data_IF_864626131707
#
_entry.id   IF_864626131707
#
_cell.length_a   1.000
_cell.length_b   1.000
_cell.length_c   1.000
_cell.angle_alpha   90.00
_cell.angle_beta   90.00
_cell.angle_gamma   90.00
#
_symmetry.space_group_name_H-M   'P 1'
#
loop_
_entity.id
_entity.type
_entity.pdbx_description
1 polymer ?
2 non-polymer ?
3 non-polymer ?
4 water ?
#
# COMPACT_ATOMS: atom_id res chain seq x y z
N UNK A 25 -23.55 -12.09 -2.84
CA UNK A 25 -22.55 -12.97 -2.22
C UNK A 25 -21.99 -12.42 -0.88
N UNK A 26 -22.70 -12.74 0.22
CA UNK A 26 -22.37 -12.27 1.58
C UNK A 26 -20.97 -12.65 2.10
N UNK A 27 -20.27 -13.49 1.33
CA UNK A 27 -18.94 -13.99 1.71
C UNK A 27 -18.03 -14.16 0.48
N UNK A 28 -17.46 -13.04 -0.03
CA UNK A 28 -16.50 -13.14 -1.13
C UNK A 28 -15.17 -13.69 -0.58
N UNK A 29 -14.57 -14.67 -1.27
CA UNK A 29 -13.29 -15.24 -0.79
C UNK A 29 -12.19 -14.17 -0.72
N UNK A 30 -11.31 -14.29 0.26
CA UNK A 30 -10.34 -13.24 0.51
C UNK A 30 -9.20 -13.32 -0.51
N UNK A 31 -8.89 -12.19 -1.16
CA UNK A 31 -7.93 -12.16 -2.27
C UNK A 31 -6.55 -12.28 -1.70
N UNK A 32 -5.73 -13.13 -2.30
CA UNK A 32 -4.33 -13.25 -1.89
C UNK A 32 -3.46 -13.42 -3.13
N UNK A 33 -2.15 -13.31 -2.96
CA UNK A 33 -1.22 -13.49 -4.07
C UNK A 33 -1.34 -14.87 -4.76
N UNK A 34 -2.00 -15.82 -4.10
CA UNK A 34 -2.12 -17.20 -4.59
C UNK A 34 -3.14 -17.30 -5.73
N UNK A 35 -4.08 -16.36 -5.77
CA UNK A 35 -5.02 -16.26 -6.87
C UNK A 35 -4.40 -15.34 -7.91
N UNK A 36 -4.09 -15.91 -9.08
CA UNK A 36 -3.44 -15.19 -10.19
C UNK A 36 -4.45 -14.70 -11.20
N UNK A 37 -5.72 -14.98 -10.94
CA UNK A 37 -6.76 -14.84 -11.97
C UNK A 37 -7.75 -13.74 -11.71
N UNK A 38 -8.36 -13.72 -10.52
CA UNK A 38 -9.46 -12.79 -10.24
C UNK A 38 -9.08 -11.32 -10.49
N UNK A 39 -9.96 -10.61 -11.19
CA UNK A 39 -9.78 -9.22 -11.52
C UNK A 39 -9.95 -8.39 -10.24
N UNK A 40 -8.93 -7.57 -9.93
CA UNK A 40 -8.96 -6.78 -8.71
C UNK A 40 -8.15 -5.51 -8.87
N UNK A 41 -8.31 -4.61 -7.91
CA UNK A 41 -7.39 -3.49 -7.74
C UNK A 41 -6.32 -3.84 -6.72
N UNK A 42 -5.06 -3.50 -7.02
CA UNK A 42 -3.97 -3.72 -6.08
C UNK A 42 -3.36 -2.34 -5.90
N UNK A 43 -3.07 -1.98 -4.65
CA UNK A 43 -2.29 -0.77 -4.36
C UNK A 43 -1.01 -1.19 -3.69
N UNK A 44 0.14 -0.69 -4.19
CA UNK A 44 1.44 -0.90 -3.56
C UNK A 44 1.92 0.43 -2.96
N UNK A 45 2.16 0.43 -1.66
CA UNK A 45 2.61 1.61 -0.94
C UNK A 45 4.14 1.48 -0.94
N UNK A 46 4.79 2.25 -1.81
CA UNK A 46 6.21 2.07 -2.07
C UNK A 46 7.04 3.08 -1.29
N UNK A 47 8.31 2.73 -1.07
CA UNK A 47 9.22 3.54 -0.29
C UNK A 47 8.65 3.81 1.11
N UNK A 48 7.93 2.85 1.67
CA UNK A 48 7.30 3.04 2.96
C UNK A 48 8.38 3.14 4.03
N UNK A 49 8.20 4.05 4.98
CA UNK A 49 9.18 4.27 5.99
C UNK A 49 8.84 3.43 7.22
N UNK A 50 9.34 2.20 7.26
CA UNK A 50 9.07 1.28 8.37
C UNK A 50 10.38 0.65 8.87
N UNK A 51 10.98 1.28 9.87
CA UNK A 51 12.27 0.84 10.40
C UNK A 51 12.20 0.80 11.91
N UNK A 52 12.58 -0.34 12.48
CA UNK A 52 12.62 -0.53 13.94
C UNK A 52 13.95 -0.06 14.53
N UNK A 53 13.89 0.40 15.77
CA UNK A 53 15.09 0.75 16.53
C UNK A 53 14.86 0.39 18.01
N UNK A 54 15.86 -0.23 18.63
CA UNK A 54 15.77 -0.58 20.05
C UNK A 54 16.18 0.65 20.84
N UNK A 55 15.27 1.19 21.65
CA UNK A 55 15.48 2.46 22.36
C UNK A 55 15.73 2.29 23.88
N UNK A 65 11.61 -1.85 21.45
CA UNK A 65 11.62 -1.59 20.00
C UNK A 65 10.51 -0.62 19.53
N UNK A 66 10.91 0.47 18.88
CA UNK A 66 9.94 1.42 18.29
C UNK A 66 10.05 1.48 16.74
N UNK A 67 9.00 1.96 16.05
CA UNK A 67 9.17 2.42 14.67
C UNK A 67 9.75 3.80 14.72
N UNK A 68 10.83 4.04 14.01
CA UNK A 68 11.38 5.36 13.97
C UNK A 68 10.43 6.33 13.28
N UNK A 69 10.30 7.53 13.87
CA UNK A 69 9.46 8.55 13.28
C UNK A 69 9.96 9.94 13.61
N UNK A 70 9.77 10.86 12.68
CA UNK A 70 10.31 12.20 12.86
C UNK A 70 9.67 12.99 13.99
N UNK A 71 8.50 12.58 14.49
CA UNK A 71 7.88 13.36 15.58
C UNK A 71 8.53 13.06 16.92
N UNK A 72 8.85 11.79 17.13
CA UNK A 72 9.36 11.29 18.40
C UNK A 72 10.86 11.16 18.47
N UNK A 73 11.52 11.04 17.32
CA UNK A 73 12.90 10.55 17.29
C UNK A 73 13.83 11.47 16.54
N UNK A 74 13.51 12.77 16.51
CA UNK A 74 14.30 13.77 15.79
C UNK A 74 15.79 13.81 16.16
N UNK A 75 16.07 13.82 17.48
CA UNK A 75 17.44 13.92 17.98
C UNK A 75 18.22 12.71 17.53
N UNK A 76 17.63 11.54 17.70
CA UNK A 76 18.22 10.28 17.32
C UNK A 76 18.53 10.21 15.82
N UNK A 77 17.54 10.55 15.01
CA UNK A 77 17.68 10.53 13.57
C UNK A 77 18.76 11.49 13.13
N UNK A 78 18.83 12.65 13.78
CA UNK A 78 19.91 13.59 13.53
C UNK A 78 21.31 12.95 13.77
N UNK A 79 21.42 12.25 14.90
CA UNK A 79 22.65 11.56 15.32
C UNK A 79 23.00 10.38 14.41
N UNK A 80 21.99 9.79 13.76
CA UNK A 80 22.20 8.74 12.77
C UNK A 80 22.56 9.29 11.39
N UNK A 81 22.65 10.60 11.27
CA UNK A 81 22.97 11.28 10.03
C UNK A 81 21.84 11.21 9.00
N UNK A 82 20.61 10.98 9.49
CA UNK A 82 19.43 10.79 8.61
C UNK A 82 18.74 12.12 8.31
N UNK A 83 18.11 12.19 7.14
CA UNK A 83 17.15 13.23 6.82
C UNK A 83 15.92 12.96 7.68
N UNK A 84 15.71 13.83 8.66
CA UNK A 84 14.60 13.73 9.58
C UNK A 84 13.24 13.54 8.88
N UNK A 85 13.04 14.26 7.79
CA UNK A 85 11.79 14.27 7.06
C UNK A 85 11.47 12.95 6.41
N UNK A 86 12.45 12.05 6.26
CA UNK A 86 12.11 10.78 5.65
C UNK A 86 11.44 9.76 6.58
N UNK A 87 11.51 9.98 7.89
CA UNK A 87 10.99 9.01 8.86
C UNK A 87 9.48 9.21 9.06
N UNK A 88 8.69 8.70 8.12
CA UNK A 88 7.24 8.95 8.08
C UNK A 88 6.41 7.67 8.03
N UNK A 89 6.48 6.83 9.08
CA UNK A 89 5.62 5.65 9.10
C UNK A 89 4.12 5.98 9.19
N UNK A 90 3.78 7.16 9.68
CA UNK A 90 2.37 7.63 9.75
C UNK A 90 1.72 7.66 8.36
N UNK A 91 2.50 7.94 7.31
CA UNK A 91 1.96 7.93 5.96
C UNK A 91 1.43 6.54 5.61
N UNK A 92 2.25 5.51 5.83
CA UNK A 92 1.82 4.11 5.62
C UNK A 92 0.61 3.75 6.51
N UNK A 93 0.62 4.20 7.77
CA UNK A 93 -0.51 3.98 8.69
C UNK A 93 -1.80 4.55 8.09
N UNK A 94 -1.80 5.82 7.68
CA UNK A 94 -3.05 6.46 7.13
C UNK A 94 -3.50 5.88 5.81
N UNK A 95 -2.54 5.61 4.92
CA UNK A 95 -2.88 4.91 3.68
C UNK A 95 -3.54 3.57 3.94
N UNK A 96 -3.02 2.77 4.88
CA UNK A 96 -3.66 1.52 5.23
C UNK A 96 -5.10 1.74 5.75
N UNK A 97 -5.29 2.67 6.66
CA UNK A 97 -6.67 2.91 7.17
C UNK A 97 -7.62 3.31 6.04
N UNK A 98 -7.18 4.26 5.21
CA UNK A 98 -7.93 4.70 4.01
C UNK A 98 -8.32 3.53 3.10
N UNK A 99 -7.33 2.70 2.72
CA UNK A 99 -7.56 1.62 1.77
C UNK A 99 -8.41 0.50 2.37
N UNK A 100 -8.09 0.08 3.59
CA UNK A 100 -8.84 -1.06 4.18
C UNK A 100 -10.28 -0.74 4.59
N UNK A 101 -10.55 0.51 4.95
CA UNK A 101 -11.92 0.99 5.22
C UNK A 101 -12.78 1.19 4.00
N UNK A 102 -12.18 1.13 2.82
CA UNK A 102 -12.91 1.59 1.64
C UNK A 102 -14.04 0.62 1.30
N UNK A 103 -15.08 1.09 0.62
CA UNK A 103 -16.05 0.15 0.02
C UNK A 103 -15.42 -0.95 -0.85
N UNK A 104 -14.39 -0.60 -1.63
CA UNK A 104 -13.79 -1.60 -2.51
C UNK A 104 -13.15 -2.73 -1.70
N UNK A 105 -12.52 -2.40 -0.56
CA UNK A 105 -12.02 -3.47 0.31
C UNK A 105 -13.17 -4.37 0.84
N UNK A 106 -14.21 -3.72 1.35
CA UNK A 106 -15.39 -4.43 1.92
C UNK A 106 -16.11 -5.29 0.87
N UNK A 107 -16.01 -4.90 -0.41
CA UNK A 107 -16.51 -5.70 -1.54
C UNK A 107 -15.59 -6.82 -1.96
N UNK A 108 -14.41 -6.93 -1.35
CA UNK A 108 -13.50 -8.05 -1.70
C UNK A 108 -12.74 -7.88 -3.02
N UNK A 109 -12.56 -6.65 -3.48
CA UNK A 109 -11.97 -6.41 -4.79
C UNK A 109 -10.65 -5.62 -4.68
N UNK A 110 -10.07 -5.55 -3.48
CA UNK A 110 -8.81 -4.79 -3.21
C UNK A 110 -7.69 -5.62 -2.58
N UNK A 111 -6.46 -5.43 -3.05
CA UNK A 111 -5.31 -5.91 -2.31
C UNK A 111 -4.31 -4.80 -2.10
N UNK A 112 -3.56 -4.90 -1.01
CA UNK A 112 -2.56 -3.92 -0.70
C UNK A 112 -1.28 -4.66 -0.41
N UNK A 113 -0.20 -4.17 -0.96
CA UNK A 113 1.15 -4.59 -0.59
C UNK A 113 1.93 -3.36 -0.11
N UNK A 114 2.96 -3.59 0.68
CA UNK A 114 3.84 -2.53 1.16
C UNK A 114 5.26 -2.88 0.71
N UNK A 115 5.94 -1.95 0.03
CA UNK A 115 7.40 -2.07 -0.22
C UNK A 115 8.13 -1.02 0.60
N UNK A 116 8.89 -1.43 1.61
CA UNK A 116 9.54 -0.44 2.48
C UNK A 116 10.75 0.12 1.73
N UNK A 117 11.24 1.24 2.21
CA UNK A 117 12.43 1.84 1.64
C UNK A 117 13.70 1.02 1.90
N UNK A 118 13.64 0.03 2.78
CA UNK A 118 14.78 -0.89 2.98
C UNK A 118 14.62 -2.17 2.14
N UNK A 119 13.63 -2.20 1.24
CA UNK A 119 13.42 -3.33 0.34
C UNK A 119 12.61 -4.51 0.88
N UNK A 120 11.93 -4.33 1.99
CA UNK A 120 11.04 -5.35 2.53
C UNK A 120 9.66 -5.33 1.83
N UNK A 121 9.18 -6.49 1.39
CA UNK A 121 7.85 -6.58 0.79
C UNK A 121 6.87 -7.27 1.75
N UNK A 122 5.68 -6.67 1.89
CA UNK A 122 4.67 -7.17 2.81
C UNK A 122 3.35 -7.30 2.04
N UNK A 123 2.71 -8.47 2.16
CA UNK A 123 1.37 -8.68 1.72
C UNK A 123 0.45 -8.49 2.92
N UNK A 124 -0.55 -7.61 2.74
CA UNK A 124 -1.55 -7.25 3.77
C UNK A 124 -2.80 -8.06 3.45
N UNK A 125 -3.25 -8.88 4.39
CA UNK A 125 -4.52 -9.57 4.21
C UNK A 125 -5.67 -8.55 4.30
N UNK A 126 -6.61 -8.56 3.33
CA UNK A 126 -7.75 -7.62 3.26
C UNK A 126 -8.60 -7.53 4.55
N UNK A 127 -8.60 -8.59 5.36
CA UNK A 127 -9.42 -8.67 6.58
C UNK A 127 -8.68 -8.15 7.82
N UNK A 128 -7.39 -7.84 7.69
CA UNK A 128 -6.64 -7.38 8.86
C UNK A 128 -7.21 -6.10 9.45
N UNK A 129 -7.13 -5.98 10.77
CA UNK A 129 -7.61 -4.78 11.40
C UNK A 129 -6.40 -3.92 11.72
N UNK A 130 -6.32 -2.74 11.11
CA UNK A 130 -5.23 -1.81 11.40
C UNK A 130 -5.68 -0.93 12.56
N UNK A 131 -4.87 -0.87 13.62
CA UNK A 131 -5.22 -0.08 14.78
C UNK A 131 -5.27 1.39 14.39
N UNK A 132 -6.21 2.15 14.97
CA UNK A 132 -6.29 3.57 14.67
C UNK A 132 -5.17 4.35 15.35
N UNK A 133 -4.72 3.92 16.52
CA UNK A 133 -3.69 4.73 17.19
C UNK A 133 -2.34 4.39 16.58
N UNK A 134 -1.52 5.41 16.44
CA UNK A 134 -0.21 5.24 15.89
C UNK A 134 0.64 4.32 16.75
N UNK A 135 0.49 4.46 18.07
CA UNK A 135 1.19 3.60 19.04
C UNK A 135 0.97 2.11 18.78
N UNK A 136 -0.27 1.69 18.58
CA UNK A 136 -0.57 0.28 18.39
C UNK A 136 -0.19 -0.17 16.96
N UNK A 137 -0.26 0.76 16.00
CA UNK A 137 0.21 0.45 14.65
C UNK A 137 1.70 0.18 14.72
N UNK A 138 2.47 1.00 15.44
CA UNK A 138 3.92 0.77 15.60
C UNK A 138 4.23 -0.56 16.22
N UNK A 139 3.48 -0.94 17.25
CA UNK A 139 3.66 -2.23 17.93
C UNK A 139 3.42 -3.38 17.00
N UNK A 140 2.32 -3.32 16.27
CA UNK A 140 2.03 -4.25 15.17
C UNK A 140 3.15 -4.36 14.10
N UNK A 141 3.66 -3.24 13.62
CA UNK A 141 4.68 -3.27 12.56
C UNK A 141 6.00 -3.82 13.11
N UNK A 142 6.37 -3.41 14.32
CA UNK A 142 7.54 -3.96 14.98
C UNK A 142 7.44 -5.50 15.06
N UNK A 143 6.34 -6.04 15.58
CA UNK A 143 6.13 -7.51 15.60
C UNK A 143 6.26 -8.14 14.18
N UNK A 144 5.54 -7.57 13.21
CA UNK A 144 5.63 -8.03 11.81
C UNK A 144 7.07 -8.08 11.28
N UNK A 145 7.82 -7.00 11.47
CA UNK A 145 9.17 -6.92 10.96
C UNK A 145 10.09 -7.91 11.66
N UNK A 146 9.85 -8.16 12.95
CA UNK A 146 10.68 -9.10 13.70
C UNK A 146 10.27 -10.57 13.56
N UNK A 147 8.99 -10.87 13.61
CA UNK A 147 8.50 -12.25 13.49
C UNK A 147 8.27 -12.69 12.02
N UNK A 148 8.23 -11.70 11.11
CA UNK A 148 8.03 -11.89 9.66
C UNK A 148 6.60 -12.23 9.25
N UNK A 149 5.71 -12.41 10.22
CA UNK A 149 4.27 -12.53 9.98
C UNK A 149 3.52 -12.21 11.26
N UNK A 150 2.21 -12.00 11.10
CA UNK A 150 1.23 -11.89 12.17
C UNK A 150 0.13 -12.90 11.85
N UNK A 151 -0.11 -13.84 12.74
CA UNK A 151 -1.15 -14.86 12.54
C UNK A 151 -2.52 -14.37 12.98
N UNK A 152 -3.56 -14.91 12.33
CA UNK A 152 -4.96 -14.69 12.68
C UNK A 152 -5.24 -15.21 14.09
N UNK A 153 -5.84 -14.35 14.93
CA UNK A 153 -5.99 -14.60 16.39
C UNK A 153 -6.45 -16.03 16.75
N UNK A 154 -7.75 -16.30 16.57
CA UNK A 154 -8.28 -17.62 16.85
C UNK A 154 -7.96 -18.62 15.73
N UNK A 155 -8.20 -18.23 14.47
CA UNK A 155 -8.22 -19.16 13.31
C UNK A 155 -6.84 -19.70 12.81
N UNK A 156 -5.81 -18.85 12.82
CA UNK A 156 -4.41 -19.26 12.49
C UNK A 156 -3.97 -19.31 11.01
N UNK A 157 -4.21 -18.21 10.29
CA UNK A 157 -3.60 -17.93 8.97
C UNK A 157 -3.06 -16.49 9.03
N UNK A 158 -2.22 -16.09 8.09
CA UNK A 158 -1.47 -14.86 8.26
C UNK A 158 -2.23 -13.60 7.84
N UNK A 159 -2.25 -12.61 8.73
CA UNK A 159 -2.92 -11.36 8.47
C UNK A 159 -1.96 -10.33 7.85
N UNK A 160 -0.67 -10.50 8.13
CA UNK A 160 0.40 -9.72 7.52
C UNK A 160 1.59 -10.66 7.33
N UNK A 161 2.24 -10.60 6.17
CA UNK A 161 3.37 -11.49 5.89
C UNK A 161 4.43 -10.80 5.04
N UNK A 162 5.70 -10.91 5.48
CA UNK A 162 6.87 -10.52 4.73
C UNK A 162 7.10 -11.60 3.65
N UNK A 163 7.22 -11.17 2.40
CA UNK A 163 7.28 -12.09 1.25
C UNK A 163 8.49 -11.74 0.40
N UNK A 164 8.84 -12.63 -0.52
CA UNK A 164 10.06 -12.43 -1.33
C UNK A 164 9.80 -11.50 -2.47
N UNK A 165 10.71 -10.53 -2.64
CA UNK A 165 10.78 -9.75 -3.85
C UNK A 165 11.08 -10.63 -5.07
N UNK A 166 10.73 -10.18 -6.30
CA UNK A 166 10.03 -8.90 -6.58
C UNK A 166 8.49 -9.02 -6.47
N UNK A 167 7.80 -7.89 -6.30
CA UNK A 167 6.34 -7.86 -6.27
C UNK A 167 5.72 -8.60 -7.47
N UNK A 168 6.38 -8.56 -8.63
CA UNK A 168 5.85 -9.16 -9.85
C UNK A 168 5.69 -10.69 -9.82
N UNK A 169 6.38 -11.37 -8.90
CA UNK A 169 6.11 -12.81 -8.66
C UNK A 169 4.78 -13.11 -7.97
N UNK A 170 4.07 -12.08 -7.52
CA UNK A 170 2.89 -12.25 -6.70
C UNK A 170 1.60 -11.72 -7.32
N UNK A 171 1.72 -10.81 -8.27
CA UNK A 171 0.57 -10.11 -8.88
C UNK A 171 -0.21 -10.99 -9.84
N UNK A 172 -1.48 -10.66 -10.12
CA UNK A 172 -2.20 -11.45 -11.13
C UNK A 172 -1.52 -11.47 -12.50
N UNK A 173 -1.63 -12.60 -13.18
CA UNK A 173 -0.95 -12.82 -14.48
C UNK A 173 -1.24 -11.69 -15.48
N UNK A 174 -2.51 -11.31 -15.59
CA UNK A 174 -2.90 -10.21 -16.42
C UNK A 174 -3.17 -9.02 -15.52
N UNK A 175 -2.30 -8.02 -15.59
CA UNK A 175 -2.35 -6.92 -14.62
C UNK A 175 -1.64 -5.70 -15.19
N UNK A 176 -2.42 -4.64 -15.41
CA UNK A 176 -1.87 -3.33 -15.78
C UNK A 176 -1.13 -2.78 -14.55
N UNK A 177 0.06 -2.22 -14.77
CA UNK A 177 0.88 -1.65 -13.70
C UNK A 177 1.18 -0.16 -13.91
N UNK A 178 0.85 0.69 -12.93
CA UNK A 178 0.95 2.15 -13.19
C UNK A 178 1.45 2.78 -11.93
N UNK A 179 2.22 3.87 -12.07
CA UNK A 179 2.58 4.72 -10.93
C UNK A 179 1.71 5.98 -10.91
N UNK A 180 1.15 6.31 -9.75
CA UNK A 180 0.47 7.59 -9.61
C UNK A 180 1.51 8.68 -9.36
N UNK A 181 1.42 9.78 -10.11
CA UNK A 181 2.38 10.91 -9.94
C UNK A 181 1.78 12.24 -10.33
N UNK A 182 1.97 13.24 -9.49
CA UNK A 182 1.71 14.63 -9.82
C UNK A 182 2.32 15.05 -11.15
N UNK A 183 3.47 14.50 -11.47
CA UNK A 183 4.18 14.96 -12.68
C UNK A 183 3.64 14.38 -13.96
N UNK A 184 2.59 13.58 -13.87
CA UNK A 184 2.07 12.83 -15.04
C UNK A 184 0.75 13.42 -15.56
N UNK A 185 0.38 13.14 -16.83
CA UNK A 185 -0.91 13.60 -17.32
C UNK A 185 -2.07 13.11 -16.46
N UNK A 186 -3.05 13.98 -16.26
CA UNK A 186 -4.16 13.72 -15.34
C UNK A 186 -5.26 12.94 -16.06
N UNK A 187 -5.70 11.86 -15.40
CA UNK A 187 -6.78 11.02 -15.88
C UNK A 187 -7.96 11.07 -14.93
N UNK A 188 -9.12 10.65 -15.44
CA UNK A 188 -10.25 10.38 -14.58
C UNK A 188 -10.18 8.89 -14.29
N UNK A 189 -10.13 8.54 -13.01
CA UNK A 189 -9.99 7.10 -12.64
C UNK A 189 -10.99 6.17 -13.32
N UNK A 190 -12.27 6.53 -13.29
CA UNK A 190 -13.33 5.74 -13.92
C UNK A 190 -13.07 5.45 -15.38
N UNK A 191 -12.64 6.45 -16.14
CA UNK A 191 -12.25 6.26 -17.57
C UNK A 191 -11.19 5.17 -17.64
N UNK A 192 -10.16 5.34 -16.83
CA UNK A 192 -9.03 4.45 -16.85
C UNK A 192 -9.44 2.99 -16.55
N UNK A 193 -10.18 2.81 -15.48
CA UNK A 193 -10.62 1.50 -14.97
C UNK A 193 -11.53 0.80 -15.99
N UNK A 194 -12.46 1.54 -16.60
CA UNK A 194 -13.38 1.00 -17.61
C UNK A 194 -12.72 0.48 -18.89
N UNK A 195 -11.49 0.90 -19.16
CA UNK A 195 -10.75 0.44 -20.33
C UNK A 195 -9.89 -0.79 -20.02
N UNK A 196 -10.03 -1.36 -18.82
CA UNK A 196 -9.37 -2.62 -18.54
C UNK A 196 -10.19 -3.74 -19.16
N UNK A 197 -9.49 -4.70 -19.78
CA UNK A 197 -10.05 -5.99 -20.17
C UNK A 197 -10.76 -6.66 -19.02
N UNK A 198 -11.69 -7.56 -19.36
CA UNK A 198 -12.57 -8.20 -18.38
C UNK A 198 -11.85 -9.11 -17.40
N UNK A 199 -10.62 -9.48 -17.74
CA UNK A 199 -9.83 -10.32 -16.85
C UNK A 199 -8.53 -9.63 -16.38
N UNK A 200 -8.46 -8.32 -16.50
CA UNK A 200 -7.21 -7.63 -16.28
C UNK A 200 -7.28 -6.86 -14.98
N UNK A 201 -6.40 -7.17 -14.04
CA UNK A 201 -6.28 -6.45 -12.78
C UNK A 201 -5.56 -5.11 -12.99
N UNK A 202 -5.63 -4.23 -11.99
CA UNK A 202 -4.91 -2.95 -12.06
C UNK A 202 -4.05 -2.81 -10.81
N UNK A 203 -2.75 -2.74 -10.96
CA UNK A 203 -1.84 -2.47 -9.84
C UNK A 203 -1.31 -1.03 -9.88
N UNK A 204 -1.62 -0.26 -8.83
CA UNK A 204 -1.21 1.12 -8.72
C UNK A 204 -0.11 1.27 -7.66
N UNK A 205 1.02 1.91 -8.03
CA UNK A 205 2.08 2.16 -7.08
C UNK A 205 1.99 3.60 -6.60
N UNK A 206 1.95 3.78 -5.29
CA UNK A 206 1.79 5.09 -4.68
C UNK A 206 2.96 5.28 -3.70
N UNK A 207 3.63 6.43 -3.76
CA UNK A 207 4.76 6.71 -2.86
C UNK A 207 4.28 6.98 -1.44
N UNK A 208 4.75 6.18 -0.47
CA UNK A 208 4.33 6.32 0.93
C UNK A 208 5.37 7.15 1.69
N UNK A 209 5.72 8.27 1.08
CA UNK A 209 6.81 9.11 1.55
C UNK A 209 6.38 10.57 1.51
N UNK A 210 7.16 11.43 2.16
CA UNK A 210 6.85 12.84 2.16
C UNK A 210 7.33 13.50 0.87
N UNK A 211 8.48 13.04 0.35
CA UNK A 211 9.09 13.66 -0.84
C UNK A 211 10.05 12.76 -1.61
N UNK A 212 10.42 13.18 -2.81
CA UNK A 212 11.24 12.35 -3.67
C UNK A 212 10.56 12.21 -5.02
N UNK A 213 11.33 11.71 -5.99
CA UNK A 213 10.86 11.44 -7.32
C UNK A 213 9.94 10.22 -7.28
N UNK A 214 8.95 10.22 -8.16
CA UNK A 214 8.02 9.09 -8.26
C UNK A 214 8.59 8.00 -9.18
N UNK A 215 9.88 7.69 -9.01
CA UNK A 215 10.56 6.70 -9.89
C UNK A 215 10.70 5.35 -9.22
N UNK A 216 10.10 5.21 -8.03
CA UNK A 216 10.24 4.06 -7.16
C UNK A 216 9.76 2.73 -7.76
N UNK A 217 9.00 2.78 -8.86
CA UNK A 217 8.45 1.55 -9.45
C UNK A 217 8.72 1.44 -10.95
N UNK A 218 9.71 2.20 -11.43
CA UNK A 218 9.99 2.25 -12.87
C UNK A 218 10.38 0.89 -13.46
N UNK A 219 10.96 0.03 -12.63
CA UNK A 219 11.24 -1.35 -12.99
C UNK A 219 10.00 -2.20 -13.27
N UNK A 220 8.87 -1.78 -12.72
CA UNK A 220 7.63 -2.58 -12.79
C UNK A 220 6.59 -1.98 -13.72
N UNK A 221 6.60 -0.66 -13.91
CA UNK A 221 5.51 -0.02 -14.63
C UNK A 221 5.94 0.51 -16.00
N UNK A 222 4.99 0.56 -16.93
CA UNK A 222 5.24 1.18 -18.23
C UNK A 222 4.45 2.49 -18.43
N UNK A 223 3.75 2.97 -17.38
CA UNK A 223 2.84 4.15 -17.45
C UNK A 223 2.77 4.87 -16.08
N UNK A 224 2.66 6.21 -16.11
CA UNK A 224 2.42 7.02 -14.91
C UNK A 224 1.23 7.89 -15.24
N UNK A 225 0.36 8.08 -14.27
CA UNK A 225 -0.83 8.97 -14.42
C UNK A 225 -0.96 9.88 -13.21
N UNK A 226 -1.49 11.06 -13.45
CA UNK A 226 -1.84 12.01 -12.41
C UNK A 226 -3.33 11.97 -12.11
N UNK A 227 -3.69 12.35 -10.90
CA UNK A 227 -5.10 12.33 -10.49
C UNK A 227 -5.67 13.69 -10.15
N UNK A 228 -4.81 14.71 -10.16
CA UNK A 228 -5.22 16.00 -9.74
C UNK A 228 -4.14 16.94 -10.25
N UNK A 229 -4.53 18.20 -10.45
CA UNK A 229 -3.57 19.28 -10.76
C UNK A 229 -2.88 19.87 -9.52
N UNK A 230 -3.27 19.38 -8.34
CA UNK A 230 -2.63 19.71 -7.06
C UNK A 230 -1.76 18.55 -6.60
N UNK A 231 -0.64 18.86 -5.93
CA UNK A 231 0.12 17.80 -5.25
C UNK A 231 -0.74 17.24 -4.08
N UNK A 232 -0.84 15.92 -4.00
CA UNK A 232 -1.69 15.27 -2.99
C UNK A 232 -0.88 14.55 -1.96
N UNK A 233 -1.48 14.29 -0.81
CA UNK A 233 -0.91 13.33 0.14
C UNK A 233 -1.19 11.95 -0.44
N UNK A 234 -0.45 10.94 0.01
CA UNK A 234 -0.63 9.58 -0.49
C UNK A 234 -2.00 9.08 -0.12
N UNK A 235 -2.47 9.41 1.10
CA UNK A 235 -3.81 8.97 1.53
C UNK A 235 -4.94 9.50 0.63
N UNK A 236 -4.79 10.75 0.20
CA UNK A 236 -5.80 11.32 -0.68
C UNK A 236 -5.77 10.65 -2.06
N UNK A 237 -4.56 10.39 -2.55
CA UNK A 237 -4.39 9.76 -3.87
C UNK A 237 -4.97 8.33 -3.84
N UNK A 238 -4.66 7.57 -2.77
CA UNK A 238 -5.31 6.27 -2.48
C UNK A 238 -6.84 6.39 -2.50
N UNK A 239 -7.36 7.39 -1.79
CA UNK A 239 -8.81 7.57 -1.71
C UNK A 239 -9.45 7.91 -3.07
N UNK A 240 -8.84 8.81 -3.83
CA UNK A 240 -9.36 9.12 -5.14
C UNK A 240 -9.41 7.90 -6.05
N UNK A 241 -8.36 7.09 -6.04
CA UNK A 241 -8.29 5.91 -6.90
C UNK A 241 -9.35 4.86 -6.48
N UNK A 242 -9.50 4.61 -5.16
CA UNK A 242 -10.58 3.74 -4.67
C UNK A 242 -11.98 4.22 -5.11
N UNK A 243 -12.22 5.52 -5.03
CA UNK A 243 -13.54 6.07 -5.34
C UNK A 243 -13.87 5.86 -6.82
N UNK A 244 -12.90 6.15 -7.69
CA UNK A 244 -13.09 5.92 -9.13
C UNK A 244 -13.30 4.45 -9.48
N UNK A 245 -12.55 3.56 -8.85
CA UNK A 245 -12.77 2.11 -9.04
C UNK A 245 -14.12 1.65 -8.56
N UNK A 246 -14.50 2.08 -7.35
CA UNK A 246 -15.82 1.78 -6.78
C UNK A 246 -16.95 2.21 -7.74
N UNK A 247 -16.82 3.41 -8.28
CA UNK A 247 -17.78 3.97 -9.25
C UNK A 247 -17.84 3.10 -10.51
N UNK A 248 -16.71 2.89 -11.16
CA UNK A 248 -16.62 2.05 -12.38
C UNK A 248 -17.14 0.63 -12.20
N UNK A 249 -16.85 0.03 -11.05
CA UNK A 249 -17.18 -1.36 -10.77
C UNK A 249 -18.53 -1.54 -10.07
N UNK A 250 -19.27 -0.46 -9.89
CA UNK A 250 -20.59 -0.48 -9.26
C UNK A 250 -20.61 -1.04 -7.84
N UNK A 251 -19.65 -0.59 -7.02
CA UNK A 251 -19.52 -1.03 -5.63
C UNK A 251 -20.31 -0.09 -4.68
X LIG B 1 -7.13 0.90 18.25
X LIG B 1 -6.77 -0.50 18.46
X LIG B 1 -8.12 1.36 19.25
X LIG B 1 -5.92 1.71 18.33
X LIG B 1 -7.80 1.10 16.97
X LIG C 1 -2.06 1.35 24.77
X LIG C 1 -2.73 0.08 25.04
X LIG C 1 -2.90 2.50 24.99
X LIG C 1 -0.79 1.33 25.53
X LIG C 1 -1.78 1.45 23.32
X LIG D 1 6.74 12.88 -5.52
X LIG D 1 5.97 13.36 -4.33
X LIG D 1 6.45 14.74 -3.89
X LIG D 1 5.69 15.59 -3.39
X LIG D 1 7.64 15.04 -4.01
X LIG D 1 6.08 12.36 -3.19
X LIG D 1 5.13 12.62 -2.04
X LIG D 1 3.34 12.66 -2.37
X LIG D 1 2.82 13.46 -0.82
X LIG D 1 2.98 10.91 -2.05
X LIG D 1 2.45 10.12 -3.28
X LIG D 1 1.13 10.46 -3.65
X LIG D 1 3.25 10.32 -4.56
X LIG D 1 4.45 9.59 -4.58
X LIG D 1 2.26 9.95 -5.65
X LIG D 1 2.20 8.54 -5.79
X LIG D 1 0.94 10.40 -5.06
X LIG D 1 0.51 11.73 -5.54
X LIG D 1 0.74 12.99 -4.99
X LIG D 1 0.14 13.92 -5.82
X LIG D 1 -0.49 13.26 -6.85
X LIG D 1 -1.25 13.66 -7.97
X LIG D 1 -1.55 14.94 -8.25
X LIG D 1 -1.70 12.69 -8.84
X LIG D 1 -1.42 11.34 -8.65
X LIG D 1 -0.69 10.95 -7.57
X LIG D 1 -0.21 11.89 -6.70
#
# INVERSE_FOLDING_TARGET
XVEDSRVRDALKGGDQKALPASLVPQAPPVLTSKDKITKRMIVVLAMASLETHKISSNGPGGDKYVLLNCDDHQGLLKKMGRDISEARPDITHQCLLTLLDSPINKAGKLQVYIQTSRGILIEVNPTVRIPRTFKRFSGLMVQLLHKLSIRSVNSEEKLLKVIKNPITDHLPTKCRKVTLSFDAPVIRVQDYIEKLDDDESICVFVGAMARGKDNFADEYVDEKVGLSNYPLSASVACSKFCHGAEDAWNILHHHHHH
SO4 S O1 O2 O3 O4
SO4 S O1 O2 O3 O4
SAM N CA C O OXT CB CG SD CE C5' C4' O4' C3' O3' C2' O2' C1' N9 C8 N7 C5 C6 N6 N1 C2 N3 C4
#
